data_IF_852776973264
#
_entry.id   IF_852776973264
#
_cell.length_a   1.000
_cell.length_b   1.000
_cell.length_c   1.000
_cell.angle_alpha   90.00
_cell.angle_beta   90.00
_cell.angle_gamma   90.00
#
_symmetry.space_group_name_H-M   'P 1'
#
loop_
_entity.id
_entity.type
_entity.pdbx_description
1 polymer ?
#
# COMPACT_ATOMS: atom_id res chain seq x y z
N UNK A 1 5.41 -39.37 -25.09
CA UNK A 1 6.20 -38.17 -25.33
C UNK A 1 6.03 -37.29 -25.93
N UNK A 2 5.58 -36.20 -25.76
CA UNK A 2 5.04 -34.98 -26.55
C UNK A 2 5.55 -34.98 -27.60
N UNK A 3 5.09 -35.07 -29.01
CA UNK A 3 6.10 -34.40 -29.94
C UNK A 3 6.10 -32.76 -29.89
N UNK A 4 7.67 -32.59 -30.41
CA UNK A 4 8.10 -31.10 -30.09
C UNK A 4 7.40 -29.92 -31.17
N UNK A 5 7.22 -29.27 -30.41
CA UNK A 5 6.58 -28.11 -30.41
C UNK A 5 6.95 -27.47 -32.02
N UNK A 6 6.80 -26.80 -33.37
CA UNK A 6 7.34 -26.37 -34.25
C UNK A 6 7.26 -25.13 -33.96
N UNK A 7 8.44 -24.19 -35.21
CA UNK A 7 8.95 -22.72 -34.61
C UNK A 7 7.82 -22.20 -34.67
N UNK A 8 6.47 -22.11 -36.09
CA UNK A 8 5.06 -20.99 -35.62
C UNK A 8 4.64 -21.12 -34.19
N UNK A 9 4.62 -22.72 -34.30
CA UNK A 9 3.65 -23.05 -32.63
C UNK A 9 4.59 -22.47 -31.45
N UNK A 10 5.80 -22.45 -31.17
CA UNK A 10 6.57 -21.73 -30.07
C UNK A 10 6.43 -20.11 -30.58
N UNK A 11 6.35 -19.77 -31.33
CA UNK A 11 6.23 -18.30 -31.91
C UNK A 11 4.91 -17.63 -31.18
N UNK A 12 3.97 -18.28 -32.05
CA UNK A 12 2.48 -18.00 -31.26
C UNK A 12 2.52 -18.40 -29.71
N UNK A 13 2.75 -19.17 -29.39
CA UNK A 13 2.92 -19.11 -28.04
C UNK A 13 3.56 -18.44 -27.38
N UNK A 14 4.20 -17.58 -27.96
CA UNK A 14 5.09 -16.07 -27.47
C UNK A 14 3.98 -15.21 -27.20
N UNK A 15 3.35 -15.09 -28.72
CA UNK A 15 2.50 -13.75 -28.77
C UNK A 15 1.34 -13.78 -27.93
N UNK A 16 0.99 -15.04 -27.62
CA UNK A 16 -0.46 -15.32 -26.62
C UNK A 16 0.11 -15.28 -25.19
N UNK A 17 1.09 -15.75 -24.71
CA UNK A 17 2.21 -15.18 -23.37
C UNK A 17 1.86 -13.71 -23.20
N UNK A 18 2.46 -12.95 -24.25
CA UNK A 18 2.62 -11.66 -24.02
C UNK A 18 1.21 -11.04 -23.69
N UNK A 19 0.33 -11.32 -24.73
CA UNK A 19 -1.33 -10.86 -24.65
C UNK A 19 -1.62 -11.64 -23.06
N UNK A 20 -1.69 -12.42 -22.72
CA UNK A 20 -2.43 -12.63 -21.47
C UNK A 20 -1.53 -11.74 -20.17
N UNK A 21 -0.24 -11.75 -20.47
CA UNK A 21 0.70 -10.76 -19.57
C UNK A 21 -0.39 -9.28 -19.30
N UNK A 22 -0.64 -9.06 -20.96
CA UNK A 22 -0.96 -7.77 -21.14
C UNK A 22 -2.93 -7.79 -19.89
N UNK A 23 -3.46 -8.68 -20.46
CA UNK A 23 -4.98 -8.92 -19.49
C UNK A 23 -4.57 -8.89 -18.23
N UNK A 24 -3.18 -9.68 -17.49
CA UNK A 24 -2.99 -9.36 -15.98
C UNK A 24 -2.82 -8.25 -16.14
N UNK A 25 -2.26 -7.11 -16.13
CA UNK A 25 -1.63 -5.79 -15.95
C UNK A 25 -3.35 -5.13 -15.76
N UNK A 26 -3.74 -4.96 -16.70
CA UNK A 26 -4.91 -4.43 -16.63
C UNK A 26 -5.99 -4.99 -15.42
N UNK A 27 -6.07 -6.36 -15.23
CA UNK A 27 -6.77 -6.85 -14.35
C UNK A 27 -6.11 -6.50 -13.23
N UNK A 28 -4.68 -6.37 -12.76
CA UNK A 28 -3.97 -5.82 -11.39
C UNK A 28 -4.23 -4.07 -11.56
N UNK A 29 -4.22 -3.80 -12.58
CA UNK A 29 -5.08 -2.29 -12.42
C UNK A 29 -6.24 -2.51 -11.48
N UNK A 30 -7.64 -3.07 -12.00
CA UNK A 30 -8.83 -3.06 -11.15
C UNK A 30 -8.24 -3.49 -9.84
N UNK A 31 -7.72 -4.64 -9.44
CA UNK A 31 -7.41 -4.94 -8.36
C UNK A 31 -6.53 -4.05 -7.46
N UNK A 32 -5.78 -3.13 -7.68
CA UNK A 32 -5.25 -1.85 -6.95
C UNK A 32 -6.25 -0.55 -7.19
N UNK A 33 -6.94 -0.62 -7.63
CA UNK A 33 -8.23 0.66 -7.47
C UNK A 33 -9.55 -0.10 -6.80
N UNK A 34 -9.63 -1.17 -6.51
CA UNK A 34 -10.10 -1.68 -5.58
C UNK A 34 -9.67 -1.74 -4.08
N UNK A 35 -8.26 -2.40 -4.16
CA UNK A 35 -7.39 -1.92 -2.96
C UNK A 35 -7.30 -0.33 -2.09
N UNK A 36 -7.41 0.55 -2.71
CA UNK A 36 -7.47 2.39 -2.64
C UNK A 36 -8.97 2.43 -2.02
N UNK A 37 -9.71 1.67 -2.46
CA UNK A 37 -11.28 2.53 -2.29
C UNK A 37 -11.11 1.89 -0.93
N UNK A 38 -11.12 0.25 -0.76
CA UNK A 38 -11.17 -0.20 0.63
C UNK A 38 -10.29 0.37 1.34
N UNK A 39 -8.95 0.52 0.90
CA UNK A 39 -8.11 1.01 2.08
C UNK A 39 -8.17 2.73 2.73
N UNK A 40 -8.97 3.13 1.55
CA UNK A 40 -9.62 4.37 2.24
C UNK A 40 -11.10 4.23 3.10
N UNK A 41 -11.32 3.27 2.91
CA UNK A 41 -12.90 2.99 3.35
C UNK A 41 -12.70 2.41 4.82
N UNK A 42 -11.67 2.51 5.14
CA UNK A 42 -11.24 1.16 6.49
C UNK A 42 -11.87 0.15 6.27
N UNK A 43 -12.46 -0.68 5.12
CA UNK A 43 -12.87 -1.82 5.22
C UNK A 43 -12.19 -2.81 6.04
N UNK A 44 -10.77 -3.08 6.34
CA UNK A 44 -10.07 -3.73 6.88
C UNK A 44 -9.83 -3.46 8.58
N UNK A 45 -10.16 -2.15 9.16
CA UNK A 45 -10.02 -2.16 10.55
C UNK A 45 -12.10 -2.29 10.99
N UNK A 46 -12.80 -2.28 9.76
CA UNK A 46 -14.59 -3.01 10.27
C UNK A 46 -14.31 -4.42 10.73
N UNK A 47 -13.05 -5.43 9.80
CA UNK A 47 -12.71 -6.35 10.37
C UNK A 47 -12.08 -7.26 11.25
N UNK A 48 -11.28 -5.86 12.52
CA UNK A 48 -11.06 -5.87 13.28
C UNK A 48 -8.99 -5.93 13.11
N UNK A 49 -8.62 -5.90 12.09
CA UNK A 49 -7.55 -5.51 11.41
C UNK A 49 -6.54 -4.27 12.03
N UNK A 50 -5.26 -4.58 12.49
CA UNK A 50 -4.93 -3.17 12.50
C UNK A 50 -3.76 -2.39 11.35
N UNK A 51 -4.19 -2.96 10.13
CA UNK A 51 -3.55 -2.51 9.21
C UNK A 51 -4.19 -3.40 8.00
N UNK A 52 -4.53 -2.58 6.89
CA UNK A 52 -4.78 -3.35 5.23
C UNK A 52 -3.81 -4.35 4.99
N UNK A 53 -2.92 -4.38 4.76
CA UNK A 53 -1.75 -5.16 4.82
C UNK A 53 -1.68 -6.22 5.52
N UNK A 54 -2.27 -5.89 6.74
CA UNK A 54 -2.46 -7.37 7.94
C UNK A 54 -3.79 -7.91 7.09
N UNK A 55 -4.81 -7.26 6.89
CA UNK A 55 -5.67 -8.10 5.95
C UNK A 55 -6.07 -8.72 5.23
N UNK A 56 -4.89 -7.88 4.09
CA UNK A 56 -4.38 -8.38 2.87
C UNK A 56 -3.69 -10.02 2.86
N UNK A 57 -2.57 -9.68 4.24
CA UNK A 57 -2.16 -10.86 4.29
C UNK A 57 -2.88 -12.12 4.88
N UNK A 58 -4.00 -12.15 5.57
CA UNK A 58 -5.25 -12.96 5.68
C UNK A 58 -6.26 -13.49 4.89
N UNK A 59 -6.65 -12.37 3.97
CA UNK A 59 -7.55 -12.59 3.38
C UNK A 59 -6.88 -13.16 1.95
N UNK A 60 -5.99 -12.81 1.42
CA UNK A 60 -5.75 -12.95 0.12
C UNK A 60 -4.40 -13.61 -0.05
N UNK A 61 -3.73 -14.35 1.30
CA UNK A 61 -2.47 -14.52 1.52
C UNK A 61 -1.03 -14.31 1.26
N UNK A 62 -0.75 -12.96 0.62
CA UNK A 62 0.55 -12.21 0.57
C UNK A 62 1.09 -11.95 1.69
N UNK A 63 2.13 -12.32 1.56
CA UNK A 63 3.38 -11.48 2.60
C UNK A 63 3.35 -9.97 2.74
N UNK A 64 3.57 -9.73 4.16
CA UNK A 64 3.21 -8.30 4.28
C UNK A 64 4.05 -7.49 3.32
N UNK A 65 5.18 -7.09 2.58
CA UNK A 65 5.96 -6.87 1.91
C UNK A 65 5.16 -6.68 0.71
N UNK A 66 4.97 -7.13 0.16
CA UNK A 66 4.18 -7.77 -1.24
C UNK A 66 2.54 -6.82 -1.00
N UNK A 67 1.77 -7.26 0.03
CA UNK A 67 0.93 -6.15 0.48
C UNK A 67 1.24 -4.66 0.29
N UNK A 68 2.47 -4.42 1.14
CA UNK A 68 2.90 -3.12 1.62
C UNK A 68 2.85 -2.42 -0.31
N UNK A 69 3.82 -2.73 -0.81
CA UNK A 69 3.98 -2.50 -1.99
C UNK A 69 2.71 -2.81 -2.83
N UNK A 70 2.11 -3.31 -3.13
CA UNK A 70 0.86 -3.04 -4.10
C UNK A 70 -0.17 -1.97 -3.47
N UNK A 71 -0.29 -1.89 -1.97
CA UNK A 71 -1.03 -0.71 -1.33
C UNK A 71 -0.09 0.58 -1.57
N UNK A 72 1.43 0.70 -1.60
CA UNK A 72 1.93 2.23 -2.10
C UNK A 72 1.56 2.27 -3.94
N UNK A 73 1.60 1.28 -4.43
CA UNK A 73 1.35 1.64 -5.89
C UNK A 73 0.31 2.07 -5.69
N UNK A 74 -1.00 1.16 -5.43
CA UNK A 74 -2.54 1.38 -5.59
C UNK A 74 -2.41 3.35 -4.85
N UNK A 75 -2.06 3.68 -3.92
CA UNK A 75 -2.10 4.97 -3.22
C UNK A 75 -1.23 5.63 -4.48
N UNK A 76 -0.27 5.48 -4.87
CA UNK A 76 1.13 6.64 -6.03
C UNK A 76 -0.06 6.51 -7.37
N UNK A 77 -0.58 5.69 -7.90
CA UNK A 77 -1.98 5.48 -9.33
C UNK A 77 -2.89 6.71 -9.00
N UNK A 78 -3.05 7.02 -7.51
CA UNK A 78 -4.62 8.47 -7.86
C UNK A 78 -4.13 9.57 -8.37
N UNK A 79 -2.22 9.99 -7.88
CA UNK A 79 -1.87 11.51 -8.13
C UNK A 79 -1.05 11.24 -9.42
N UNK A 80 -1.24 10.41 -10.17
CA UNK A 80 -0.39 9.40 -11.76
C UNK A 80 -1.51 9.21 -12.40
N UNK A 81 -2.56 10.11 -12.88
CA UNK A 81 -3.33 9.66 -13.75
C UNK A 81 -3.10 8.80 -15.30
N UNK A 82 -1.95 9.32 -15.97
CA UNK A 82 -1.52 9.08 -17.13
C UNK A 82 -0.95 7.34 -16.95
N UNK A 83 0.08 7.42 -15.90
CA UNK A 83 0.82 5.80 -15.57
C UNK A 83 -0.86 5.37 -15.02
N UNK A 84 -1.70 5.59 -14.49
CA UNK A 84 -2.97 4.94 -13.94
C UNK A 84 -3.47 4.38 -15.36
N UNK A 85 -3.82 5.23 -16.24
CA UNK A 85 -4.52 4.87 -17.47
C UNK A 85 -3.60 3.83 -18.36
N UNK A 86 -2.08 3.71 -18.80
CA UNK A 86 -1.27 2.87 -19.43
C UNK A 86 -1.33 1.71 -18.67
N UNK A 87 -1.42 1.97 -17.09
CA UNK A 87 -1.66 0.16 -16.93
C UNK A 87 -2.79 -0.59 -16.81
N UNK A 88 -3.56 0.56 -16.78
CA UNK A 88 -5.59 -0.46 -17.10
C UNK A 88 -6.02 -0.60 -18.40
N UNK A 89 -5.00 0.09 -19.50
CA UNK A 89 -5.12 -0.53 -20.88
C UNK A 89 -3.71 -1.70 -21.23
N UNK A 90 -3.03 -2.22 -20.08
CA UNK A 90 -1.85 -3.31 -20.09
C UNK A 90 -0.66 -2.15 -21.65
N UNK A 91 -0.60 -1.58 -21.45
CA UNK A 91 0.66 -0.24 -22.14
C UNK A 91 1.68 -0.51 -21.46
N UNK A 92 2.00 -0.91 -20.17
CA UNK A 92 2.43 -1.09 -19.10
C UNK A 92 3.02 -2.07 -18.23
N UNK A 93 3.61 -2.57 -18.08
CA UNK A 93 3.26 -3.69 -16.46
C UNK A 93 3.97 -3.21 -15.47
N UNK A 94 3.01 -3.53 -14.44
CA UNK A 94 2.79 -3.76 -13.33
C UNK A 94 4.58 -3.86 -12.76
N UNK A 95 5.72 -4.08 -12.87
CA UNK A 95 6.45 -4.29 -12.92
C UNK A 95 7.45 -2.22 -13.10
N UNK A 96 6.89 -2.33 -14.49
CA UNK A 96 7.04 -1.07 -14.67
C UNK A 96 6.58 0.15 -14.13
N UNK A 97 5.45 0.50 -13.59
CA UNK A 97 4.59 1.13 -12.60
C UNK A 97 4.96 0.97 -11.27
N UNK A 98 5.51 0.14 -10.92
CA UNK A 98 5.83 -0.06 -9.57
C UNK A 98 6.76 0.55 -9.54
N UNK A 99 8.36 0.59 -10.10
CA UNK A 99 8.91 1.70 -10.57
C UNK A 99 8.58 3.05 -10.80
N UNK A 100 8.28 3.19 -11.45
CA UNK A 100 8.06 4.56 -12.05
C UNK A 100 6.96 5.29 -10.60
N UNK A 101 6.00 4.38 -9.76
CA UNK A 101 5.48 5.01 -9.01
C UNK A 101 6.30 5.64 -7.09
N UNK A 102 7.50 5.17 -7.27
CA UNK A 102 8.90 5.77 -6.53
C UNK A 102 9.00 6.94 -6.14
N UNK A 103 9.29 7.33 -7.78
CA UNK A 103 10.00 8.71 -8.23
C UNK A 103 8.99 9.76 -9.01
N UNK A 104 7.76 9.34 -9.46
CA UNK A 104 7.28 10.23 -10.17
C UNK A 104 6.18 11.08 -9.56
N UNK A 105 6.15 12.45 -10.06
CA UNK A 105 5.71 13.63 -9.67
C UNK A 105 4.34 14.01 -10.59
N UNK A 106 3.65 14.47 -10.40
CA UNK A 106 2.70 15.19 -11.44
C UNK A 106 3.46 15.93 -12.86
N UNK A 107 4.21 16.41 -12.60
CA UNK A 107 5.49 17.30 -13.31
C UNK A 107 6.18 15.95 -14.44
N UNK A 108 6.63 14.83 -13.73
CA UNK A 108 7.46 14.03 -13.98
C UNK A 108 6.75 13.01 -14.40
N UNK A 109 5.57 12.74 -14.21
CA UNK A 109 4.78 11.56 -15.22
C UNK A 109 4.90 10.95 -16.27
N UNK A 110 4.49 12.29 -17.11
CA UNK A 110 4.71 12.25 -18.78
C UNK A 110 5.59 11.79 -19.02
N UNK A 111 7.01 12.27 -19.02
CA UNK A 111 8.89 11.56 -19.37
C UNK A 111 8.68 10.52 -18.74
N UNK A 112 8.63 10.18 -17.45
CA UNK A 112 8.87 8.65 -16.58
C UNK A 112 7.83 7.48 -17.70
N UNK A 113 6.46 7.88 -17.78
CA UNK A 113 6.14 7.08 -18.66
C UNK A 113 6.35 6.65 -20.25
N UNK A 114 6.89 7.86 -20.89
CA UNK A 114 7.93 7.87 -22.06
C UNK A 114 8.58 7.24 -22.09
N UNK A 115 9.58 7.11 -21.35
CA UNK A 115 10.30 5.83 -20.92
C UNK A 115 10.17 4.51 -20.56
N UNK A 116 9.42 4.15 -20.05
CA UNK A 116 8.53 3.10 -19.56
C UNK A 116 8.33 2.52 -21.09
N UNK A 117 7.48 2.99 -21.97
CA UNK A 117 7.42 2.55 -23.33
C UNK A 117 8.05 1.75 -24.03
N UNK A 118 9.31 2.30 -23.74
CA UNK A 118 10.55 1.87 -24.53
C UNK A 118 11.78 1.21 -23.96
N UNK A 119 11.32 1.28 -22.73
CA UNK A 119 12.91 0.42 -21.66
C UNK A 119 12.23 -0.96 -21.28
N UNK A 120 12.89 -1.82 -20.95
CA UNK A 120 12.58 -2.96 -19.78
C UNK A 120 12.53 -1.97 -18.56
N UNK A 121 11.63 -3.29 -17.67
CA UNK A 121 11.42 -3.05 -16.44
C UNK A 121 12.61 -2.86 -15.92
N UNK A 122 13.66 -3.61 -15.49
CA UNK A 122 14.81 -3.48 -15.35
C UNK A 122 16.25 -2.38 -15.30
N UNK A 123 15.71 -1.49 -17.10
CA UNK A 123 16.82 -0.37 -17.39
C UNK A 123 15.53 0.97 -16.93
N UNK A 124 14.72 0.36 -16.31
CA UNK A 124 13.40 1.85 -15.79
C UNK A 124 13.48 1.83 -14.49
N UNK A 125 14.06 0.73 -13.98
CA UNK A 125 14.32 0.53 -12.21
C UNK A 125 15.52 1.54 -12.19
N UNK A 126 16.52 1.31 -12.85
CA UNK A 126 17.52 1.97 -12.77
C UNK A 126 17.36 3.54 -13.00
N UNK A 127 17.29 3.92 -14.28
CA UNK A 127 16.73 5.15 -14.10
C UNK A 127 15.92 5.94 -13.01
N UNK A 128 14.92 5.23 -12.83
CA UNK A 128 13.98 5.57 -11.44
C UNK A 128 14.89 5.77 -10.06
N UNK A 129 15.87 4.72 -10.06
CA UNK A 129 16.79 4.89 -8.73
C UNK A 129 17.76 5.89 -8.76
N UNK A 130 18.65 6.25 -9.83
CA UNK A 130 19.20 7.58 -10.08
C UNK A 130 18.63 9.04 -10.32
N UNK A 131 17.38 8.74 -10.68
CA UNK A 131 16.34 10.03 -9.89
C UNK A 131 15.54 10.19 -8.82
N UNK A 132 14.98 9.47 -8.31
CA UNK A 132 15.56 8.94 -6.90
C UNK A 132 16.19 9.79 -5.76
N UNK A 133 17.11 9.42 -5.94
CA UNK A 133 19.12 9.54 -5.05
C UNK A 133 18.62 11.69 -5.53
N UNK A 134 18.98 11.97 -7.04
CA UNK A 134 19.02 13.58 -7.26
C UNK A 134 17.54 14.09 -6.62
N UNK A 135 16.68 13.80 -6.34
CA UNK A 135 14.82 13.92 -5.94
C UNK A 135 15.25 14.51 -4.31
N UNK A 136 15.69 12.93 -3.80
CA UNK A 136 15.72 13.07 -2.50
C UNK A 136 16.93 14.40 -1.52
N UNK A 137 17.94 14.50 -2.77
CA UNK A 137 19.08 15.57 -2.50
C UNK A 137 18.25 16.69 -2.36
N UNK A 138 17.68 17.28 -3.55
CA UNK A 138 16.84 18.02 -3.66
C UNK A 138 15.69 18.48 -2.43
N UNK A 139 14.93 17.59 -2.35
CA UNK A 139 14.26 17.76 -1.40
C UNK A 139 14.51 17.84 0.00
N UNK A 140 15.83 17.13 0.26
CA UNK A 140 16.63 17.42 1.57
C UNK A 140 16.73 18.78 2.19
N UNK A 141 16.58 19.47 0.97
CA UNK A 141 17.20 20.89 1.51
C UNK A 141 15.96 22.24 0.85
N UNK A 142 14.65 21.29 1.07
CA UNK A 142 13.10 22.14 0.69
C UNK A 142 12.56 21.39 2.02
N UNK A 143 12.69 22.44 2.93
CA UNK A 143 11.68 22.22 4.60
C UNK A 143 9.98 21.37 4.15
N UNK A 144 9.98 19.76 4.32
CA UNK A 144 8.56 19.35 4.33
C UNK A 144 7.64 20.18 5.05
N UNK A 145 6.72 20.83 4.94
CA UNK A 145 5.52 20.89 6.10
C UNK A 145 4.97 20.16 6.76
N UNK A 146 5.54 19.76 8.15
CA UNK A 146 5.22 18.68 8.65
C UNK A 146 3.37 18.91 8.72
N UNK A 147 2.47 19.60 8.77
CA UNK A 147 1.25 19.79 8.84
C UNK A 147 0.37 18.73 7.94
N UNK A 148 0.47 17.97 6.83
CA UNK A 148 0.48 17.32 6.01
C UNK A 148 -0.13 15.72 6.40
N UNK A 149 1.59 15.15 7.63
CA UNK A 149 1.24 13.88 7.52
C UNK A 149 1.00 13.78 8.85
N UNK A 150 0.41 15.16 10.03
CA UNK A 150 -0.05 14.95 11.21
C UNK A 150 -1.58 14.13 11.24
N UNK A 151 -1.77 13.22 12.17
CA UNK A 151 -2.58 12.03 12.54
C UNK A 151 -2.59 11.67 13.87
N UNK A 152 -3.81 11.06 14.65
CA UNK A 152 -3.58 11.00 15.68
C UNK A 152 -4.82 9.58 15.58
N UNK A 153 -4.56 8.30 15.74
CA UNK A 153 -5.49 7.24 15.88
C UNK A 153 -5.60 6.47 17.23
N UNK A 154 -6.41 5.79 17.96
CA UNK A 154 -6.60 5.19 18.86
C UNK A 154 -7.42 3.66 18.39
N UNK A 155 -6.53 2.74 19.50
CA UNK A 155 -7.61 1.30 19.35
C UNK A 155 -7.64 0.78 20.84
N UNK A 156 -8.85 0.84 21.41
CA UNK A 156 -8.64 0.09 22.81
C UNK A 156 -8.60 -1.34 22.64
N UNK A 157 -7.88 -2.31 23.23
CA UNK A 157 -8.18 -3.20 23.06
C UNK A 157 -8.81 -4.60 23.85
N UNK A 158 -9.13 -5.85 24.13
CA UNK A 158 -9.95 -6.76 24.51
C UNK A 158 -9.85 -7.00 26.03
N UNK A 159 -8.61 -6.52 26.44
CA UNK A 159 -7.85 -6.30 27.79
C UNK A 159 -8.43 -5.10 28.36
N UNK A 160 -8.79 -4.00 27.39
CA UNK A 160 -9.10 -2.69 28.10
C UNK A 160 -8.03 -1.72 28.37
N UNK A 161 -6.53 -1.88 27.30
CA UNK A 161 -5.73 -0.93 27.13
C UNK A 161 -5.82 -0.26 26.09
N UNK A 162 -5.28 0.71 25.67
CA UNK A 162 -5.76 1.50 24.46
C UNK A 162 -4.06 1.87 24.01
N UNK A 163 -4.16 1.26 22.59
CA UNK A 163 -3.00 1.57 21.77
C UNK A 163 -3.05 2.68 21.03
N UNK A 164 -2.28 3.90 21.26
CA UNK A 164 -2.12 5.49 20.16
C UNK A 164 -1.03 5.07 19.21
N UNK A 165 -1.32 5.55 17.78
CA UNK A 165 -0.76 5.82 16.49
C UNK A 165 -1.11 7.41 16.71
N UNK A 166 0.22 7.76 16.95
CA UNK A 166 0.23 9.06 15.97
C UNK A 166 1.27 9.54 15.08
N UNK A 167 0.92 10.62 14.57
CA UNK A 167 2.41 10.81 13.59
C UNK A 167 2.43 12.44 13.82
N UNK A 168 3.30 13.25 14.51
CA UNK A 168 2.98 14.26 14.99
C UNK A 168 4.41 15.36 15.35
N UNK A 169 4.25 16.92 14.81
CA UNK A 169 5.60 17.55 14.56
C UNK A 169 6.28 16.77 16.27
N UNK A 170 7.58 17.28 15.51
CA UNK A 170 9.01 16.81 16.67
C UNK A 170 8.45 17.43 18.07
N UNK A 171 8.02 18.33 18.33
CA UNK A 171 7.45 19.10 19.68
C UNK A 171 6.44 18.92 20.20
N UNK A 172 5.37 18.38 19.41
CA UNK A 172 4.13 17.52 19.80
C UNK A 172 4.44 16.03 20.18
N UNK A 173 5.30 15.51 19.67
CA UNK A 173 5.96 13.94 19.91
C UNK A 173 6.87 14.17 20.81
N UNK A 174 7.83 14.91 21.58
CA UNK A 174 8.42 14.66 22.57
C UNK A 174 7.34 15.68 23.58
N UNK A 175 6.59 16.42 23.66
CA UNK A 175 5.68 16.06 24.73
C UNK A 175 4.94 14.79 25.29
N UNK A 176 4.56 14.48 24.04
CA UNK A 176 3.72 13.38 24.21
C UNK A 176 4.21 11.91 25.05
N UNK A 177 5.63 11.68 24.48
CA UNK A 177 6.96 10.75 24.94
C UNK A 177 7.12 10.93 26.50
N UNK A 178 7.17 12.07 26.73
CA UNK A 178 7.51 12.31 27.91
C UNK A 178 6.11 12.12 28.92
N UNK A 179 5.09 12.38 28.38
CA UNK A 179 3.68 12.24 29.39
C UNK A 179 3.59 10.94 29.00
N UNK A 180 3.47 9.44 28.48
CA UNK A 180 3.33 8.43 28.30
C UNK A 180 4.63 7.57 29.09
N UNK A 181 5.81 8.25 29.45
CA UNK A 181 6.91 7.47 29.87
C UNK A 181 7.08 8.03 31.36
N UNK A 182 6.29 8.65 32.10
CA UNK A 182 5.64 8.39 33.27
C UNK A 182 5.60 7.80 34.04
N UNK A 183 6.18 6.78 34.73
CA UNK A 183 5.45 5.49 35.91
C UNK A 183 3.77 5.84 36.11
N UNK A 184 3.24 4.76 35.48
CA UNK A 184 1.63 4.87 35.64
C UNK A 184 1.07 4.92 37.04
N UNK A 185 0.75 6.57 37.37
CA UNK A 185 0.53 6.04 39.27
C UNK A 185 -0.68 5.52 38.91
N UNK A 186 -0.76 4.82 39.98
CA UNK A 186 -2.21 3.47 40.18
C UNK A 186 -3.24 4.61 40.34
N UNK A 187 -3.91 4.94 39.33
CA UNK A 187 -4.92 5.33 39.36
C UNK A 187 -6.44 4.11 39.00
N UNK A 188 -5.97 3.02 40.70
CA UNK A 188 -7.01 2.47 41.02
C UNK A 188 -8.33 3.21 41.27
N UNK A 189 -9.39 3.62 40.55
CA UNK A 189 -10.64 3.61 40.78
C UNK A 189 -10.97 4.45 41.88
N UNK A 190 -12.18 5.39 40.98
CA UNK A 190 -13.02 6.09 41.55
C UNK A 190 -14.38 6.21 41.06
N UNK A 191 -15.80 6.03 40.56
CA UNK A 191 -16.48 6.18 39.07
C UNK A 191 -17.12 6.94 38.78
N UNK A 192 -17.95 6.51 37.48
CA UNK A 192 -19.42 7.11 37.73
C UNK A 192 -19.65 8.17 36.30
N UNK A 193 -19.34 8.14 35.16
CA UNK A 193 -20.05 9.08 34.25
C UNK A 193 -20.07 8.29 33.00
N UNK A 194 -21.28 8.14 32.72
CA UNK A 194 -21.39 7.23 31.08
C UNK A 194 -21.76 7.73 30.51
N UNK A 195 -20.88 8.30 29.06
CA UNK A 195 -21.08 8.36 28.00
C UNK A 195 -21.16 7.29 26.68
N UNK A 196 -22.12 7.35 25.49
CA UNK A 196 -22.63 6.11 25.37
C UNK A 196 -21.68 6.01 23.97
N UNK A 197 -20.94 4.51 24.32
CA UNK A 197 -20.01 4.50 23.38
C UNK A 197 -21.14 3.36 22.47
N UNK A 198 -21.75 3.55 21.66
CA UNK A 198 -21.73 2.82 20.84
C UNK A 198 -20.71 1.91 19.60
N UNK A 199 -19.63 1.32 20.47
CA UNK A 199 -18.56 0.47 19.78
C UNK A 199 -19.03 -1.12 20.19
N UNK A 200 -20.08 -1.75 19.43
CA UNK A 200 -20.29 -3.14 19.65
C UNK A 200 -18.73 -4.11 19.46
N UNK A 201 -18.19 -4.63 19.92
CA UNK A 201 -17.23 -5.50 19.97
C UNK A 201 -17.14 -6.69 19.58
N UNK A 202 -17.45 -6.86 18.63
CA UNK A 202 -17.28 -8.34 18.57
C UNK A 202 -16.31 -9.28 18.71
N UNK A 203 -16.13 -10.40 19.68
CA UNK A 203 -14.92 -11.35 20.08
C UNK A 203 -15.21 -12.40 18.86
N UNK A 204 -14.70 -12.47 17.60
CA UNK A 204 -14.03 -13.49 16.54
C UNK A 204 -12.92 -14.42 17.05
N UNK A 205 -13.12 -15.34 17.52
CA UNK A 205 -11.94 -16.97 17.52
C UNK A 205 -11.88 -16.84 16.35
N UNK A 206 -10.44 -16.91 15.89
CA UNK A 206 -10.21 -17.40 14.57
C UNK A 206 -9.91 -18.38 14.67
N UNK A 207 -10.97 -19.75 14.63
CA UNK A 207 -11.16 -21.10 14.25
C UNK A 207 -10.54 -20.74 13.02
N UNK A 208 -8.99 -21.59 13.24
CA UNK A 208 -8.76 -22.07 11.74
C UNK A 208 -9.05 -23.23 11.51
N UNK A 209 -9.93 -23.44 9.71
CA UNK A 209 -10.28 -24.33 9.03
C UNK A 209 -10.05 -24.07 7.70
N UNK A 210 -9.22 -24.47 7.44
CA UNK A 210 -9.30 -25.27 5.87
C UNK A 210 -10.01 -25.27 5.05
N UNK A 211 -10.05 -24.33 3.71
CA UNK A 211 -10.93 -25.16 2.81
C UNK A 211 -10.51 -24.64 1.46
N UNK A 212 -9.91 -25.74 0.79
CA UNK A 212 -9.19 -25.63 -0.41
C UNK A 212 -10.55 -25.80 -1.39
N UNK A 213 -10.90 -24.78 -2.08
CA UNK A 213 -11.71 -25.13 -3.38
C UNK A 213 -11.33 -24.86 -4.50
#
# INVERSE_FOLDING_TARGET
MREPLSVEEVQALGEHIAEQAVHLDAAMHRLLADLRTFDAAGGWYRQGFGTCAHWLSWRVGWDLGTAREHLRVARALHTLPLVSEALSAGQISYSKTRAITRVATAATEAVLLGYAQHCTASQLETVCRKVGVLGADAASKAMRPHDSERYVAHTTTASGMVCVKACLRPDEAALLLQVLQQPAVDCTRAAGGRIRAGCRRFRGSVSTSRAIG
#
